data_IF_793363487231
#
_entry.id   IF_793363487231
#
_cell.length_a   1.000
_cell.length_b   1.000
_cell.length_c   1.000
_cell.angle_alpha   90.00
_cell.angle_beta   90.00
_cell.angle_gamma   90.00
#
_symmetry.space_group_name_H-M   'P 1'
#
loop_
_entity.id
_entity.type
_entity.pdbx_description
1 polymer ?
#
# COMPACT_ATOMS: atom_id res chain seq x y z
N UNK A 1 16.35 1.94 -45.20
CA UNK A 1 15.80 0.20 -45.25
C UNK A 1 14.58 0.77 -43.48
N UNK A 2 13.57 1.31 -44.34
CA UNK A 2 12.62 1.55 -43.45
C UNK A 2 11.71 0.05 -43.03
N UNK A 3 11.65 -0.68 -41.57
CA UNK A 3 10.97 -1.80 -41.45
C UNK A 3 9.29 -1.62 -41.00
N UNK A 4 8.67 -0.51 -41.62
CA UNK A 4 7.37 -0.04 -41.42
C UNK A 4 6.81 -1.03 -42.37
N UNK A 5 7.13 -1.72 -42.95
CA UNK A 5 6.13 -2.81 -43.59
C UNK A 5 5.95 -4.67 -43.34
N UNK A 6 6.03 -4.98 -42.34
CA UNK A 6 5.99 -6.20 -41.49
C UNK A 6 4.33 -6.49 -41.50
N UNK A 7 4.00 -7.00 -42.28
CA UNK A 7 2.73 -7.79 -42.11
C UNK A 7 2.42 -9.07 -41.44
N UNK A 8 2.27 -9.11 -40.22
CA UNK A 8 2.15 -9.98 -39.13
C UNK A 8 1.39 -10.95 -39.92
N UNK A 9 0.93 -12.33 -39.77
CA UNK A 9 0.15 -13.32 -40.53
C UNK A 9 -1.03 -13.79 -39.03
N UNK A 10 -1.90 -13.52 -39.31
CA UNK A 10 -2.85 -14.37 -38.15
C UNK A 10 -2.26 -15.17 -37.10
N UNK A 11 -1.90 -16.46 -38.15
CA UNK A 11 -0.77 -16.93 -37.03
C UNK A 11 -0.02 -16.72 -36.24
N UNK A 12 1.04 -15.93 -36.66
CA UNK A 12 2.15 -15.45 -36.11
C UNK A 12 1.79 -14.36 -35.00
N UNK A 13 0.59 -13.81 -34.99
CA UNK A 13 0.04 -13.11 -34.18
C UNK A 13 -0.55 -13.95 -33.12
N UNK A 14 -1.04 -14.99 -33.08
CA UNK A 14 -1.81 -16.11 -32.34
C UNK A 14 -1.05 -16.59 -31.40
N UNK A 15 0.22 -16.96 -32.14
CA UNK A 15 1.74 -17.42 -31.80
C UNK A 15 2.16 -16.43 -30.63
N UNK A 16 1.74 -15.28 -30.52
CA UNK A 16 3.08 -14.37 -30.23
C UNK A 16 1.75 -13.72 -28.54
N UNK A 17 1.02 -13.80 -29.11
CA UNK A 17 -0.43 -13.57 -27.53
C UNK A 17 -1.27 -14.87 -27.48
N UNK A 18 -0.83 -15.68 -26.80
CA UNK A 18 -1.78 -17.04 -26.40
C UNK A 18 -2.83 -16.85 -25.56
N UNK A 19 -2.71 -15.62 -25.02
CA UNK A 19 -3.72 -15.71 -24.11
C UNK A 19 -4.98 -14.34 -24.21
N UNK A 20 -3.85 -13.55 -24.94
CA UNK A 20 -4.54 -11.80 -24.57
C UNK A 20 -4.89 -11.78 -26.16
N UNK A 21 -5.46 -12.40 -27.47
CA UNK A 21 -6.40 -12.21 -28.60
C UNK A 21 -7.60 -12.37 -28.48
N UNK A 22 -8.57 -11.03 -28.25
CA UNK A 22 -9.92 -11.03 -28.32
C UNK A 22 -10.30 -11.02 -29.78
N UNK A 23 -10.84 -12.35 -30.93
CA UNK A 23 -11.62 -12.41 -31.97
C UNK A 23 -12.83 -10.80 -31.90
N UNK A 24 -12.67 -9.99 -32.95
CA UNK A 24 -13.45 -9.24 -32.89
C UNK A 24 -14.15 -9.35 -34.49
N UNK A 25 -15.12 -10.74 -34.32
CA UNK A 25 -16.32 -10.71 -35.64
C UNK A 25 -16.57 -9.35 -35.48
N UNK A 26 -16.45 -8.92 -36.95
CA UNK A 26 -17.37 -7.94 -37.47
C UNK A 26 -18.06 -8.39 -38.22
N UNK A 27 -19.76 -9.07 -37.37
CA UNK A 27 -20.64 -9.18 -38.39
C UNK A 27 -21.94 -8.49 -37.45
N UNK A 28 -22.49 -7.67 -38.81
CA UNK A 28 -23.45 -7.17 -38.59
C UNK A 28 -24.80 -7.82 -38.44
N UNK A 29 -25.35 -7.99 -36.99
CA UNK A 29 -26.51 -8.35 -36.63
C UNK A 29 -26.82 -8.50 -35.38
N UNK A 30 -27.90 -7.80 -35.17
CA UNK A 30 -28.48 -6.90 -33.59
C UNK A 30 -29.03 -8.06 -33.11
N UNK A 31 -28.45 -8.93 -31.98
CA UNK A 31 -28.67 -9.66 -30.74
C UNK A 31 -28.13 -8.84 -29.91
N UNK A 32 -29.07 -8.41 -28.97
CA UNK A 32 -28.74 -8.26 -27.57
C UNK A 32 -28.40 -9.94 -27.08
N UNK A 33 -26.54 -9.84 -26.97
CA UNK A 33 -26.13 -10.91 -25.81
C UNK A 33 -25.76 -10.45 -24.47
N UNK A 34 -25.94 -11.11 -23.39
CA UNK A 34 -25.66 -10.51 -22.24
C UNK A 34 -24.12 -10.66 -22.16
N UNK A 35 -23.89 -9.37 -21.82
CA UNK A 35 -22.83 -8.79 -20.98
C UNK A 35 -21.99 -9.26 -20.26
N UNK A 36 -21.82 -10.24 -19.96
CA UNK A 36 -21.43 -11.34 -18.34
C UNK A 36 -20.66 -12.07 -19.45
N UNK A 37 -19.51 -11.73 -19.40
CA UNK A 37 -18.08 -12.42 -19.10
C UNK A 37 -17.39 -12.24 -20.10
N UNK A 38 -16.31 -11.20 -19.90
CA UNK A 38 -14.78 -10.96 -19.72
C UNK A 38 -14.21 -9.68 -19.63
N UNK A 39 -14.33 -9.54 -18.58
CA UNK A 39 -14.30 -8.46 -17.52
C UNK A 39 -13.67 -8.89 -16.61
N UNK A 40 -12.83 -9.74 -16.79
CA UNK A 40 -12.10 -9.84 -15.55
C UNK A 40 -11.29 -8.57 -14.79
N UNK A 41 -12.09 -7.68 -14.50
CA UNK A 41 -11.81 -6.46 -13.89
C UNK A 41 -10.98 -7.42 -12.96
N UNK A 42 -9.37 -6.59 -12.90
CA UNK A 42 -8.99 -6.79 -11.31
C UNK A 42 -9.49 -5.85 -10.87
N UNK A 43 -10.48 -5.78 -10.18
CA UNK A 43 -10.35 -5.11 -9.30
C UNK A 43 -9.53 -5.01 -7.98
N UNK A 44 -8.88 -4.03 -7.93
CA UNK A 44 -7.90 -3.64 -7.03
C UNK A 44 -9.08 -3.48 -5.82
N UNK A 45 -8.79 -4.34 -4.61
CA UNK A 45 -9.76 -3.34 -3.53
C UNK A 45 -9.44 -2.38 -3.07
N UNK A 46 -10.66 -2.07 -2.56
CA UNK A 46 -10.78 -0.89 -2.75
C UNK A 46 -10.61 -0.71 -0.99
N UNK A 47 -9.34 -0.35 -0.28
CA UNK A 47 -8.58 -0.32 0.89
C UNK A 47 -9.21 1.20 1.36
N UNK A 48 -10.24 0.75 2.38
CA UNK A 48 -10.33 2.13 3.40
C UNK A 48 -9.30 2.99 3.55
N UNK A 49 -9.07 4.06 3.44
CA UNK A 49 -7.91 5.01 4.17
C UNK A 49 -8.33 6.57 3.92
N UNK A 50 -7.30 6.49 5.50
CA UNK A 50 -7.46 8.14 5.67
C UNK A 50 -6.12 8.58 5.21
N UNK A 51 -6.64 10.21 4.63
CA UNK A 51 -5.44 10.91 3.88
C UNK A 51 -5.30 10.89 2.14
N UNK A 52 -4.96 11.12 1.72
CA UNK A 52 -4.73 11.20 -0.02
C UNK A 52 -3.73 11.09 -0.48
N UNK A 53 -2.69 10.08 0.42
CA UNK A 53 -0.87 9.20 -0.45
C UNK A 53 -0.37 10.21 -1.44
N UNK A 54 -0.27 11.51 -1.39
CA UNK A 54 0.73 12.47 -1.54
C UNK A 54 1.91 12.21 -1.68
N UNK A 55 2.48 11.79 -1.12
CA UNK A 55 4.20 11.26 -0.70
C UNK A 55 4.44 9.89 -0.65
N UNK A 56 3.68 8.78 -1.43
CA UNK A 56 3.69 7.38 -1.59
C UNK A 56 4.10 7.08 0.31
N UNK A 57 3.48 7.62 1.15
CA UNK A 57 4.06 7.05 2.53
C UNK A 57 2.87 6.14 3.25
N UNK A 58 2.47 4.88 3.75
CA UNK A 58 1.61 4.15 3.92
C UNK A 58 1.53 3.79 5.37
N UNK A 59 0.15 3.82 6.71
CA UNK A 59 0.60 3.54 7.94
C UNK A 59 -0.55 2.20 7.58
N UNK A 60 0.02 0.91 8.36
CA UNK A 60 -0.39 -0.08 8.83
C UNK A 60 -0.99 -0.01 10.07
N UNK A 61 -2.01 0.62 10.33
CA UNK A 61 -2.61 0.45 11.44
C UNK A 61 -3.21 -0.94 12.53
N UNK A 62 -3.89 -1.34 13.61
CA UNK A 62 -4.23 -2.67 13.81
C UNK A 62 -4.87 -2.02 14.98
N UNK A 63 -6.16 -1.72 14.81
CA UNK A 63 -7.13 -1.33 15.87
C UNK A 63 -8.37 -1.71 15.71
N UNK A 64 -8.94 -3.12 16.05
CA UNK A 64 -10.11 -4.01 15.74
C UNK A 64 -11.22 -3.22 15.59
N UNK A 65 -11.41 -1.57 17.15
CA UNK A 65 -12.40 -1.42 17.40
C UNK A 65 -13.03 0.18 17.11
N UNK A 66 -11.84 0.10 15.73
CA UNK A 66 -12.36 1.70 15.52
C UNK A 66 -12.16 1.59 13.41
N UNK A 67 -12.87 2.43 12.90
CA UNK A 67 -12.23 2.57 11.55
C UNK A 67 -11.07 2.34 10.67
N UNK A 68 -10.36 3.66 11.93
CA UNK A 68 -8.82 3.83 11.57
C UNK A 68 -8.44 3.59 12.52
N UNK A 69 -7.88 5.06 13.36
CA UNK A 69 -7.39 4.94 14.61
C UNK A 69 -7.77 5.76 15.57
N UNK A 70 -7.60 5.26 17.39
CA UNK A 70 -8.42 6.39 18.35
C UNK A 70 -7.80 7.82 17.98
N UNK A 71 -8.68 8.35 18.68
CA UNK A 71 -8.66 9.77 18.54
C UNK A 71 -7.13 10.53 19.23
N UNK A 72 -6.98 9.60 20.23
CA UNK A 72 -5.61 10.08 21.13
C UNK A 72 -4.20 9.55 20.28
N UNK A 73 -4.54 8.34 19.32
CA UNK A 73 -3.47 8.09 18.36
C UNK A 73 -2.97 8.42 17.09
N UNK A 74 -4.07 9.29 16.80
CA UNK A 74 -4.55 10.10 15.31
C UNK A 74 -3.90 11.60 16.02
N UNK A 75 -3.82 11.97 16.99
CA UNK A 75 -3.44 13.34 17.91
C UNK A 75 -2.05 13.17 17.74
N UNK A 76 -1.43 11.72 18.67
CA UNK A 76 0.06 11.63 18.00
C UNK A 76 0.68 11.51 17.01
N UNK A 77 -0.13 10.90 16.34
CA UNK A 77 0.61 10.72 14.17
C UNK A 77 0.72 12.31 13.91
N UNK A 78 -0.05 13.01 13.80
CA UNK A 78 -0.34 14.31 13.76
C UNK A 78 0.89 15.49 14.00
N UNK A 79 1.15 14.91 15.60
CA UNK A 79 2.80 15.42 16.29
C UNK A 79 3.76 14.80 15.56
N UNK A 80 4.04 13.43 14.87
CA UNK A 80 5.03 13.39 13.94
C UNK A 80 4.63 13.58 12.97
N UNK A 81 3.98 13.44 12.47
CA UNK A 81 4.19 13.67 10.88
C UNK A 81 4.45 15.43 10.98
N UNK A 82 3.89 16.20 11.90
CA UNK A 82 4.29 17.55 11.82
C UNK A 82 5.50 17.90 12.04
N UNK A 83 6.85 17.23 13.06
CA UNK A 83 8.04 17.30 12.55
C UNK A 83 8.84 17.13 11.34
N UNK A 84 7.98 15.68 10.90
CA UNK A 84 8.36 15.66 9.59
C UNK A 84 8.22 16.14 8.63
N UNK A 85 7.33 17.30 8.79
CA UNK A 85 7.28 18.47 7.58
C UNK A 85 6.28 17.54 6.71
N UNK A 86 5.01 16.71 7.25
CA UNK A 86 4.23 16.23 6.22
C UNK A 86 2.69 16.19 6.76
N UNK A 87 1.71 16.22 6.04
CA UNK A 87 0.42 16.36 6.74
C UNK A 87 -0.38 14.90 6.33
N UNK A 88 -1.64 15.07 7.01
CA UNK A 88 -2.39 13.69 6.86
C UNK A 88 -2.66 13.43 5.19
N UNK A 89 -2.78 13.98 4.67
CA UNK A 89 -3.18 13.94 3.11
C UNK A 89 -1.63 13.62 2.76
N UNK A 90 -0.34 13.76 3.25
CA UNK A 90 0.68 13.07 2.89
C UNK A 90 0.91 11.98 2.39
N UNK A 91 0.17 10.85 3.51
CA UNK A 91 0.24 9.83 3.79
C UNK A 91 -1.70 8.97 3.23
N UNK A 92 -1.20 7.56 3.40
CA UNK A 92 -2.48 7.07 3.72
C UNK A 92 -2.65 5.81 4.49
N UNK A 93 -3.41 5.88 5.37
CA UNK A 93 -3.30 5.24 6.44
C UNK A 93 -4.18 4.51 6.80
N UNK A 94 -4.62 2.83 6.58
CA UNK A 94 -5.02 1.76 6.47
C UNK A 94 -5.34 1.25 7.78
N UNK A 95 -6.40 0.61 8.29
CA UNK A 95 -6.66 0.10 9.25
C UNK A 95 -6.77 -1.76 8.41
N UNK A 96 -5.78 -2.58 9.20
CA UNK A 96 -5.64 -3.57 8.64
C UNK A 96 -6.94 -4.71 9.49
N UNK A 97 -6.90 -4.39 10.70
CA UNK A 97 -8.47 -5.37 11.53
C UNK A 97 -9.70 -4.77 10.61
N UNK A 98 -9.82 -4.04 9.97
CA UNK A 98 -11.13 -4.27 9.41
C UNK A 98 -11.17 -4.85 7.85
N UNK A 99 -10.32 -5.13 7.03
CA UNK A 99 -9.91 -5.84 5.82
C UNK A 99 -8.76 -6.41 5.82
N UNK A 100 -8.76 -7.96 5.57
CA UNK A 100 -6.91 -8.32 5.56
C UNK A 100 -6.38 -7.52 4.23
N UNK A 101 -5.29 -6.67 4.43
CA UNK A 101 -4.29 -6.75 3.33
C UNK A 101 -3.51 -7.25 2.86
N UNK A 102 -3.46 -7.54 1.67
CA UNK A 102 -2.37 -8.41 0.96
C UNK A 102 -1.19 -7.11 0.48
N UNK A 103 -0.02 -8.19 0.62
CA UNK A 103 0.91 -7.02 0.02
C UNK A 103 1.43 -6.67 -1.28
N UNK A 104 0.58 -7.56 -2.13
CA UNK A 104 0.97 -7.24 -3.74
C UNK A 104 -0.25 -6.36 -3.80
N UNK A 105 -1.67 -6.59 -3.17
CA UNK A 105 -2.54 -5.33 -3.83
C UNK A 105 -2.01 -4.20 -3.29
N UNK A 106 -2.02 -4.12 -1.89
CA UNK A 106 -0.94 -2.43 -1.26
C UNK A 106 -0.24 -2.36 -2.26
N UNK A 107 0.97 -3.01 -2.46
CA UNK A 107 2.03 -2.55 -3.47
C UNK A 107 1.13 -1.71 -4.65
N UNK A 108 0.33 -2.35 -5.62
CA UNK A 108 -0.14 -2.27 -6.89
C UNK A 108 -1.25 -0.95 -6.44
N UNK A 109 -1.61 -0.66 -5.41
CA UNK A 109 -3.22 0.20 -5.15
C UNK A 109 -2.07 1.71 -5.02
N UNK A 110 -0.68 1.79 -4.07
CA UNK A 110 -0.02 2.95 -2.94
C UNK A 110 1.17 3.01 -3.61
N UNK A 111 1.66 2.38 -4.35
CA UNK A 111 2.78 2.34 -4.82
C UNK A 111 3.79 2.87 -4.03
N UNK A 112 3.77 2.44 -2.48
CA UNK A 112 4.42 2.91 -1.28
C UNK A 112 5.95 3.49 -1.67
N UNK A 113 6.65 3.96 -1.23
CA UNK A 113 8.21 4.60 -0.99
C UNK A 113 8.31 3.95 0.18
N UNK A 114 7.57 4.14 1.13
CA UNK A 114 7.53 4.14 3.02
C UNK A 114 6.26 3.49 3.59
N UNK A 115 6.83 2.70 4.66
CA UNK A 115 5.59 1.50 4.92
C UNK A 115 5.94 1.58 6.15
N UNK A 116 4.84 2.42 6.85
CA UNK A 116 4.71 2.07 8.69
C UNK A 116 4.11 0.72 9.08
N UNK A 117 4.74 -0.12 9.70
CA UNK A 117 3.48 -0.80 10.56
C UNK A 117 3.31 -0.52 11.71
N UNK A 118 2.53 0.03 11.97
CA UNK A 118 1.88 1.14 13.30
C UNK A 118 1.53 0.12 14.84
N UNK A 119 1.83 -0.36 15.76
CA UNK A 119 1.42 -1.72 15.76
C UNK A 119 1.76 -3.04 15.50
N UNK A 120 1.70 -4.24 16.24
CA UNK A 120 1.73 -5.07 15.46
C UNK A 120 0.13 -5.78 15.33
N UNK A 121 1.17 -5.62 13.10
CA UNK A 121 -0.31 -6.13 11.97
C UNK A 121 -0.66 -7.17 11.91
N UNK A 122 -1.33 -8.08 12.53
CA UNK A 122 -1.19 -9.53 12.54
C UNK A 122 -1.84 -10.49 11.12
N UNK A 123 -2.47 -9.43 10.65
CA UNK A 123 -2.96 -9.09 8.74
C UNK A 123 -2.15 -9.46 7.98
N UNK A 124 -0.63 -9.03 8.44
CA UNK A 124 0.31 -9.47 7.35
C UNK A 124 1.56 -10.61 7.88
N UNK A 125 0.89 -11.51 9.15
CA UNK A 125 2.48 -11.93 10.07
C UNK A 125 2.03 -13.26 8.64
N UNK A 126 3.20 -13.69 8.38
CA UNK A 126 3.62 -14.27 7.22
C UNK A 126 3.76 -14.34 5.88
N UNK A 127 3.61 -12.64 5.61
CA UNK A 127 3.74 -12.26 4.24
C UNK A 127 4.52 -11.05 4.18
N UNK A 128 5.41 -10.85 5.34
CA UNK A 128 6.70 -10.48 5.40
C UNK A 128 7.15 -10.65 6.44
N UNK A 129 8.77 -10.52 6.35
CA UNK A 129 9.37 -11.13 7.46
C UNK A 129 9.67 -10.90 8.62
N UNK A 130 10.31 -11.37 9.66
CA UNK A 130 10.82 -10.66 10.73
C UNK A 130 11.42 -9.38 11.20
N UNK A 131 10.54 -8.20 11.81
CA UNK A 131 11.30 -7.09 11.32
C UNK A 131 11.71 -6.53 12.59
N UNK A 132 12.53 -5.96 12.70
CA UNK A 132 13.20 -5.51 13.86
C UNK A 132 12.47 -4.17 14.19
N UNK A 133 12.12 -3.85 15.32
CA UNK A 133 11.55 -2.53 16.07
C UNK A 133 12.10 -1.31 15.79
N UNK A 134 11.48 -0.59 15.34
CA UNK A 134 12.60 1.37 15.18
C UNK A 134 13.55 0.96 14.25
N UNK A 135 13.48 -0.09 13.33
CA UNK A 135 14.44 -0.47 12.52
C UNK A 135 14.16 -0.12 11.20
N UNK A 136 14.55 0.85 10.04
CA UNK A 136 14.21 0.76 8.55
C UNK A 136 15.25 -0.13 7.72
N UNK A 137 14.14 -1.54 7.34
CA UNK A 137 14.52 -2.12 6.46
C UNK A 137 14.03 -1.92 5.04
N UNK A 138 14.63 -2.24 3.91
CA UNK A 138 14.57 -2.17 2.78
C UNK A 138 14.26 -3.66 2.18
N UNK A 139 12.77 -3.65 1.58
CA UNK A 139 11.97 -4.87 1.02
C UNK A 139 11.78 -3.98 -0.76
N UNK A 140 12.05 -5.09 -1.28
CA UNK A 140 11.58 -4.54 -3.07
C UNK A 140 11.96 -3.02 -3.25
N UNK A 141 12.64 -2.16 -3.14
CA UNK A 141 12.90 -0.43 -3.21
C UNK A 141 11.94 0.04 -1.84
N UNK A 142 10.94 -0.48 -1.12
CA UNK A 142 10.11 0.09 -0.50
C UNK A 142 10.82 0.02 1.22
N UNK A 143 11.09 1.28 1.62
CA UNK A 143 11.37 1.34 2.97
C UNK A 143 10.61 0.76 3.89
N UNK A 144 10.45 -0.19 4.90
CA UNK A 144 9.49 -0.24 6.08
C UNK A 144 10.30 -0.09 7.93
N UNK A 145 9.36 0.13 8.24
CA UNK A 145 9.44 1.06 9.37
C UNK A 145 8.67 0.12 10.33
N UNK A 146 8.75 -0.85 11.12
CA UNK A 146 8.18 -1.05 11.89
C UNK A 146 8.07 -0.38 13.82
N UNK A 147 7.14 -0.23 13.94
CA UNK A 147 6.59 0.60 14.97
C UNK A 147 5.85 -0.63 15.76
N UNK A 148 6.11 -1.66 16.62
CA UNK A 148 5.58 -2.20 17.18
C UNK A 148 4.41 -1.78 18.30
N UNK A 149 5.71 -0.94 19.40
CA UNK A 149 5.61 -0.51 20.60
C UNK A 149 4.61 0.92 20.39
N UNK A 150 3.75 1.09 19.70
CA UNK A 150 2.99 2.73 19.38
C UNK A 150 2.34 2.71 20.09
N UNK A 151 1.66 2.15 21.01
CA UNK A 151 0.36 2.47 21.89
C UNK A 151 1.59 2.66 23.02
N UNK A 152 2.37 2.46 23.83
CA UNK A 152 3.18 2.35 24.70
C UNK A 152 3.83 3.75 24.76
N UNK A 153 3.98 4.14 22.96
CA UNK A 153 4.88 5.03 22.56
C UNK A 153 3.73 6.98 23.36
N UNK A 154 2.96 6.13 22.91
CA UNK A 154 1.75 7.40 23.41
C UNK A 154 2.13 7.49 24.71
N UNK A 155 2.71 7.23 25.92
CA UNK A 155 2.81 7.13 27.37
C UNK A 155 3.56 8.36 27.76
N UNK A 156 3.34 8.94 28.77
CA UNK A 156 4.40 10.22 29.45
C UNK A 156 5.25 9.48 30.47
N UNK A 157 5.49 8.25 30.38
CA UNK A 157 6.32 7.37 31.12
C UNK A 157 7.62 7.34 30.57
N UNK A 158 8.61 6.65 31.40
CA UNK A 158 10.08 6.47 30.60
C UNK A 158 10.30 6.17 29.53
N UNK A 159 9.69 4.81 29.24
CA UNK A 159 9.64 3.85 28.67
C UNK A 159 8.81 4.17 26.89
N UNK A 160 7.86 5.14 27.07
CA UNK A 160 7.48 5.78 25.82
C UNK A 160 8.33 7.00 25.57
N UNK A 161 9.06 7.78 26.49
CA UNK A 161 10.49 8.85 26.15
C UNK A 161 11.37 8.25 24.92
N UNK A 162 11.93 6.89 25.67
CA UNK A 162 13.05 6.39 25.02
C UNK A 162 12.30 5.80 23.37
N UNK A 163 11.03 5.45 23.47
CA UNK A 163 10.86 4.42 22.55
C UNK A 163 10.19 6.12 21.59
N UNK A 164 9.82 6.96 21.51
CA UNK A 164 10.28 8.68 20.87
C UNK A 164 11.20 8.81 20.32
N UNK A 165 12.08 8.54 21.23
CA UNK A 165 14.05 9.11 20.64
C UNK A 165 14.15 8.52 19.68
N UNK A 166 14.34 7.07 19.64
CA UNK A 166 14.36 5.79 19.20
C UNK A 166 13.69 6.50 17.42
N UNK A 167 12.07 6.55 17.73
CA UNK A 167 11.74 6.69 16.39
C UNK A 167 12.08 8.10 15.45
N UNK A 168 12.08 8.98 16.66
CA UNK A 168 12.89 10.16 15.86
C UNK A 168 14.21 10.18 15.06
N UNK A 169 14.94 8.98 15.88
CA UNK A 169 16.45 8.60 14.84
C UNK A 169 15.89 8.23 13.58
N UNK A 170 15.03 7.40 13.55
CA UNK A 170 14.95 6.85 12.59
C UNK A 170 14.24 7.59 10.98
N UNK A 171 13.42 8.26 12.08
CA UNK A 171 12.44 9.99 10.72
C UNK A 171 13.26 10.35 10.56
N UNK A 172 14.45 10.77 11.34
CA UNK A 172 15.72 11.88 10.88
C UNK A 172 16.42 11.42 9.43
N UNK A 173 16.90 10.01 9.47
CA UNK A 173 17.57 9.37 8.11
C UNK A 173 16.70 9.36 7.25
N UNK A 174 14.84 8.81 7.60
CA UNK A 174 14.23 8.33 6.57
C UNK A 174 13.69 9.65 5.80
N UNK A 175 13.73 10.91 6.31
CA UNK A 175 13.25 12.36 5.71
C UNK A 175 14.35 13.34 5.95
N UNK A 176 15.63 12.93 5.96
CA UNK A 176 16.86 13.92 6.03
C UNK A 176 16.58 14.95 6.64
N UNK A 177 16.02 15.06 7.86
CA UNK A 177 16.37 15.87 8.90
C UNK A 177 16.89 16.70 9.40
#
# INVERSE_FOLDING_TARGET
>A
MGIDNIQLSPELIAALYPETLVDVYDSGETGIRPEAALTGKFQVPVYPHLGKNLRSIVFLVDYPDHEFVPENQLAFLHKILGACKCSLNDIALINASSLPVKWDELILRFHPQIIFLWGAVPAMAGQLPAFQDLTVSLMDGISIIPVLQANTMNTDNKEGLELKQRLWVCLKKLFNL
#
